data_IF_471756414531
#
_entry.id   IF_471756414531
#
_cell.length_a   1.000
_cell.length_b   1.000
_cell.length_c   1.000
_cell.angle_alpha   90.00
_cell.angle_beta   90.00
_cell.angle_gamma   90.00
#
_symmetry.space_group_name_H-M   'P 1'
#
loop_
_entity.id
_entity.type
_entity.pdbx_description
1 polymer ?
#
# COMPACT_ATOMS: atom_id res chain seq x y z
N UNK A 1 30.46 34.68 24.01
CA UNK A 1 30.57 34.14 24.68
C UNK A 1 29.77 33.66 25.79
N UNK A 2 29.16 32.68 25.62
CA UNK A 2 27.72 32.07 26.14
C UNK A 2 27.63 30.61 26.56
N UNK A 3 27.64 30.16 27.56
CA UNK A 3 27.36 28.47 27.91
C UNK A 3 27.07 27.89 27.39
N UNK A 4 27.81 26.69 27.21
CA UNK A 4 27.01 25.66 26.66
C UNK A 4 26.56 24.48 27.86
N UNK A 5 25.28 24.02 27.63
CA UNK A 5 24.65 22.87 28.93
C UNK A 5 24.56 22.13 28.65
N UNK A 6 25.93 21.41 29.47
CA UNK A 6 25.59 19.80 29.07
C UNK A 6 24.85 18.88 29.70
N UNK A 7 24.04 18.10 29.00
CA UNK A 7 22.95 17.10 29.50
C UNK A 7 23.54 16.37 30.39
N UNK A 8 23.83 16.59 31.89
CA UNK A 8 23.99 15.19 32.53
C UNK A 8 22.94 13.79 32.66
N UNK A 9 23.13 12.20 32.36
CA UNK A 9 22.52 11.41 32.70
C UNK A 9 22.85 10.64 33.89
N UNK A 10 22.03 10.27 34.59
CA UNK A 10 21.93 9.62 35.85
C UNK A 10 22.14 8.78 35.05
N UNK A 11 23.64 7.58 36.28
CA UNK A 11 24.18 6.49 36.45
C UNK A 11 23.16 5.88 37.35
N UNK A 12 22.29 4.67 36.98
CA UNK A 12 22.32 3.69 38.21
C UNK A 12 22.46 2.06 38.02
N UNK A 13 23.56 2.41 39.26
CA UNK A 13 24.09 1.18 39.49
C UNK A 13 23.29 -0.09 40.24
N UNK A 14 23.79 -1.46 39.72
CA UNK A 14 23.61 -2.54 40.61
C UNK A 14 22.76 -2.94 41.30
N UNK A 15 21.97 -3.90 41.88
CA UNK A 15 21.43 -4.69 42.94
C UNK A 15 21.52 -6.43 42.42
N UNK A 16 22.41 -7.39 42.61
CA UNK A 16 22.64 -8.82 42.10
C UNK A 16 21.98 -8.86 43.43
N UNK A 17 20.85 -10.18 43.08
CA UNK A 17 20.84 -11.47 43.99
C UNK A 17 20.36 -12.58 43.14
N UNK A 18 21.58 -13.44 43.36
CA UNK A 18 21.46 -14.97 42.87
C UNK A 18 20.99 -15.79 43.86
N UNK A 19 19.66 -16.26 43.36
CA UNK A 19 19.31 -17.43 44.22
C UNK A 19 19.18 -18.83 43.50
N UNK A 20 19.88 -19.73 43.38
CA UNK A 20 19.99 -20.55 42.99
C UNK A 20 19.58 -22.02 43.39
N UNK A 21 18.30 -22.62 43.64
CA UNK A 21 18.60 -24.00 43.95
C UNK A 21 17.01 -24.30 42.77
N UNK A 22 17.59 -26.16 42.71
CA UNK A 22 16.92 -27.06 42.67
C UNK A 22 16.65 -27.59 41.46
N UNK A 23 17.32 -28.62 40.73
CA UNK A 23 16.75 -29.27 39.91
C UNK A 23 15.73 -29.99 39.82
N UNK A 24 14.90 -30.37 38.64
CA UNK A 24 14.66 -31.50 38.12
C UNK A 24 13.20 -31.50 36.86
N UNK A 25 13.21 -32.47 36.29
CA UNK A 25 12.56 -33.55 35.56
C UNK A 25 12.00 -32.41 34.34
N UNK A 26 12.45 -33.17 33.37
CA UNK A 26 11.16 -33.05 31.76
C UNK A 26 10.32 -32.02 31.77
N UNK A 27 10.28 -32.02 30.65
CA UNK A 27 9.04 -32.02 29.65
C UNK A 27 9.59 -31.64 28.16
N UNK A 28 9.43 -32.71 27.03
CA UNK A 28 10.08 -32.40 25.68
C UNK A 28 9.44 -31.09 24.92
N UNK A 29 10.22 -29.67 24.87
CA UNK A 29 10.03 -28.62 24.51
C UNK A 29 9.39 -28.90 22.95
N UNK A 30 8.41 -29.21 22.39
CA UNK A 30 7.95 -29.91 21.08
C UNK A 30 8.25 -28.27 20.77
N UNK A 31 9.39 -27.62 19.77
CA UNK A 31 8.83 -26.25 19.62
C UNK A 31 8.37 -25.94 18.14
N UNK A 32 6.33 -25.79 18.70
CA UNK A 32 5.70 -25.60 17.65
C UNK A 32 6.06 -24.45 17.36
N UNK A 33 6.60 -24.04 16.43
CA UNK A 33 6.73 -22.84 15.60
C UNK A 33 5.61 -22.40 15.38
N UNK A 34 5.27 -20.69 16.07
CA UNK A 34 3.77 -20.64 16.17
C UNK A 34 3.34 -19.90 14.51
N UNK A 35 2.41 -20.57 14.26
CA UNK A 35 1.88 -20.52 12.67
C UNK A 35 1.56 -19.07 12.60
N UNK A 36 2.64 -18.29 11.57
CA UNK A 36 2.30 -17.43 11.37
C UNK A 36 0.80 -16.81 11.32
N UNK A 37 0.70 -16.19 12.90
CA UNK A 37 -0.46 -15.54 12.37
C UNK A 37 -0.88 -14.79 11.31
N UNK A 38 -2.31 -15.08 10.50
CA UNK A 38 -2.37 -14.75 9.38
C UNK A 38 -2.71 -13.42 9.06
N UNK A 39 -1.57 -12.90 8.65
CA UNK A 39 -1.82 -11.20 8.00
C UNK A 39 -3.24 -10.92 7.87
N UNK A 40 -4.16 -10.10 8.53
CA UNK A 40 -5.45 -10.10 7.71
C UNK A 40 -4.86 -8.90 7.11
N UNK A 41 -5.33 -9.47 6.12
CA UNK A 41 -5.24 -8.18 4.65
C UNK A 41 -6.12 -7.31 4.52
N UNK A 42 -6.10 -5.86 4.55
CA UNK A 42 -6.94 -5.15 5.30
C UNK A 42 -7.89 -4.99 3.86
N UNK A 43 -8.91 -5.24 3.52
CA UNK A 43 -9.65 -5.16 2.49
C UNK A 43 -10.37 -3.81 2.45
N UNK A 44 -10.57 -3.29 1.34
CA UNK A 44 -11.16 -1.87 0.60
C UNK A 44 -12.41 -1.69 1.26
N UNK A 45 -13.24 -2.78 0.71
CA UNK A 45 -14.69 -2.16 0.53
C UNK A 45 -15.18 -3.87 1.22
N UNK A 46 -16.32 -3.87 2.17
CA UNK A 46 -17.13 -5.11 2.28
C UNK A 46 -17.19 -5.88 1.84
N UNK A 47 -17.42 -7.21 1.87
CA UNK A 47 -17.63 -8.28 0.97
C UNK A 47 -18.82 -8.30 0.06
N UNK A 48 -19.81 -7.44 1.40
CA UNK A 48 -21.28 -7.26 0.66
C UNK A 48 -21.39 -6.68 -0.86
N UNK A 49 -20.80 -5.19 -0.54
CA UNK A 49 -20.64 -4.40 -1.92
C UNK A 49 -19.94 -4.98 -2.95
N UNK A 50 -19.47 -5.67 -3.29
CA UNK A 50 -18.94 -6.57 -4.45
C UNK A 50 -20.19 -7.51 -4.82
N UNK A 51 -21.25 -8.07 -3.88
CA UNK A 51 -22.02 -8.97 -4.32
C UNK A 51 -23.25 -8.49 -4.89
N UNK A 52 -23.82 -6.80 -4.13
CA UNK A 52 -24.61 -5.45 -4.67
C UNK A 52 -24.16 -5.22 -6.03
N UNK A 53 -22.81 -4.91 -6.34
CA UNK A 53 -22.52 -4.87 -7.61
C UNK A 53 -22.57 -5.39 -8.54
N UNK A 54 -22.14 -6.77 -8.21
CA UNK A 54 -22.69 -8.18 -9.28
C UNK A 54 -24.16 -8.21 -9.74
N UNK A 55 -25.08 -8.12 -8.53
CA UNK A 55 -26.62 -7.75 -8.63
C UNK A 55 -27.03 -6.76 -9.57
N UNK A 56 -26.51 -5.81 -9.46
CA UNK A 56 -26.71 -4.54 -10.13
C UNK A 56 -25.58 -4.07 -11.25
N UNK A 57 -25.18 -4.72 -11.60
CA UNK A 57 -24.26 -5.04 -12.73
C UNK A 57 -24.98 -5.14 -14.19
N UNK A 58 -24.90 -3.60 -15.11
CA UNK A 58 -25.72 -3.73 -16.34
C UNK A 58 -25.34 -5.21 -17.04
N UNK A 59 -24.46 -5.68 -17.36
CA UNK A 59 -24.03 -6.43 -18.11
C UNK A 59 -22.63 -7.27 -17.73
N UNK A 60 -22.73 -8.22 -18.74
CA UNK A 60 -21.33 -9.42 -18.71
C UNK A 60 -19.77 -8.64 -18.71
N UNK A 61 -19.45 -7.55 -19.54
CA UNK A 61 -18.77 -6.57 -18.85
C UNK A 61 -18.22 -6.22 -17.58
N UNK A 62 -19.38 -5.36 -17.02
CA UNK A 62 -19.05 -4.97 -15.60
C UNK A 62 -18.82 -6.25 -14.19
N UNK A 63 -19.51 -7.45 -14.26
CA UNK A 63 -20.03 -8.35 -14.35
C UNK A 63 -18.14 -9.11 -13.98
N UNK A 64 -17.79 -9.40 -15.58
CA UNK A 64 -16.06 -9.76 -15.29
C UNK A 64 -15.44 -8.86 -14.69
N UNK A 65 -15.57 -7.62 -14.44
CA UNK A 65 -14.37 -6.47 -13.80
C UNK A 65 -14.73 -6.78 -12.75
N UNK A 66 -15.53 -6.33 -12.21
CA UNK A 66 -16.40 -6.93 -10.67
C UNK A 66 -15.78 -8.09 -9.97
N UNK A 67 -15.69 -9.36 -10.76
CA UNK A 67 -15.32 -10.86 -10.02
C UNK A 67 -13.51 -10.22 -10.60
N UNK A 68 -13.04 -9.91 -10.96
CA UNK A 68 -11.77 -9.53 -11.53
C UNK A 68 -10.84 -9.03 -10.09
N UNK A 69 -11.89 -7.82 -9.79
CA UNK A 69 -11.45 -6.61 -8.57
C UNK A 69 -11.76 -7.42 -7.65
N UNK A 70 -12.60 -8.31 -6.91
CA UNK A 70 -12.70 -9.99 -5.94
C UNK A 70 -11.73 -10.69 -5.92
N UNK A 71 -10.77 -11.13 -7.41
CA UNK A 71 -9.53 -11.90 -7.36
C UNK A 71 -8.60 -11.46 -6.49
N UNK A 72 -8.41 -9.67 -7.09
CA UNK A 72 -6.99 -8.84 -6.70
C UNK A 72 -7.42 -8.76 -5.12
N UNK A 73 -8.34 -8.98 -4.71
CA UNK A 73 -8.53 -8.32 -2.71
C UNK A 73 -7.79 -9.26 -2.37
N UNK A 74 -7.25 -8.84 -0.85
CA UNK A 74 -7.12 -10.00 0.21
C UNK A 74 -5.98 -10.82 -0.31
N UNK A 75 -5.37 -10.90 -1.80
CA UNK A 75 -3.82 -10.88 -2.01
C UNK A 75 -2.89 -10.73 -1.33
N UNK A 76 -2.08 -11.69 -0.57
CA UNK A 76 -0.79 -10.94 0.09
C UNK A 76 0.27 -10.57 -0.63
N UNK A 77 0.36 -11.63 -2.23
CA UNK A 77 1.50 -11.14 -3.14
C UNK A 77 0.67 -10.34 -4.27
N UNK A 78 0.95 -9.25 -4.43
CA UNK A 78 0.85 -8.49 -5.19
C UNK A 78 0.79 -8.65 -6.74
N UNK A 79 -0.27 -9.03 -7.77
CA UNK A 79 0.01 -10.01 -9.04
C UNK A 79 0.09 -8.67 -9.73
N UNK A 80 0.55 -8.67 -10.43
CA UNK A 80 0.54 -7.43 -11.94
C UNK A 80 -0.97 -7.88 -12.22
N UNK A 81 -1.54 -6.84 -12.77
CA UNK A 81 -3.05 -6.84 -13.76
C UNK A 81 -2.57 -6.42 -14.61
N UNK A 82 -2.87 -6.85 -15.92
CA UNK A 82 -2.48 -6.39 -17.44
C UNK A 82 -3.25 -5.16 -17.74
N UNK A 83 -2.42 -4.64 -18.10
CA UNK A 83 -2.88 -2.69 -18.93
C UNK A 83 -4.03 -2.97 -19.12
N UNK A 84 -3.99 -3.77 -19.98
CA UNK A 84 -5.67 -3.60 -20.80
C UNK A 84 -6.87 -3.60 -19.75
N UNK A 85 -6.65 -4.76 -19.11
CA UNK A 85 -7.57 -4.34 -17.56
C UNK A 85 -7.91 -3.11 -16.51
N UNK A 86 -6.43 -2.99 -16.39
CA UNK A 86 -6.35 -1.29 -15.58
C UNK A 86 -7.74 -0.38 -16.37
N UNK A 87 -6.87 -0.57 -17.84
CA UNK A 87 -7.49 0.34 -18.81
C UNK A 87 -9.19 0.41 -19.20
N UNK A 88 -9.45 -1.23 -18.80
CA UNK A 88 -11.11 -1.42 -18.85
C UNK A 88 -11.78 -1.05 -17.46
N UNK A 89 -11.08 -1.33 -16.23
CA UNK A 89 -11.37 -0.75 -15.04
C UNK A 89 -11.63 1.01 -15.17
N UNK A 90 -10.60 1.56 -15.69
CA UNK A 90 -10.94 2.95 -15.81
C UNK A 90 -11.89 3.22 -16.56
N UNK A 91 -12.16 2.64 -17.25
CA UNK A 91 -13.52 3.06 -18.32
C UNK A 91 -14.72 3.11 -17.41
N UNK A 92 -15.21 1.49 -16.97
CA UNK A 92 -16.33 1.31 -16.08
C UNK A 92 -16.45 2.45 -14.86
N UNK A 93 -15.46 2.68 -14.22
CA UNK A 93 -15.17 3.49 -13.19
C UNK A 93 -16.37 4.76 -14.15
N UNK A 94 -16.00 5.02 -14.76
CA UNK A 94 -17.24 5.99 -15.30
C UNK A 94 -18.37 6.06 -16.27
N UNK A 95 -18.03 5.00 -16.61
CA UNK A 95 -18.98 4.65 -17.60
C UNK A 95 -20.92 4.19 -16.88
N UNK A 96 -20.26 3.34 -15.58
CA UNK A 96 -21.50 2.72 -14.38
C UNK A 96 -22.27 3.47 -14.25
N UNK A 97 -23.23 3.21 -14.21
CA UNK A 97 -24.68 4.40 -13.28
C UNK A 97 -24.36 3.68 -12.02
N UNK A 98 -24.51 2.69 -11.99
CA UNK A 98 -24.33 1.62 -10.59
C UNK A 98 -23.40 2.02 -9.44
N UNK A 99 -23.21 3.10 -8.37
CA UNK A 99 -22.27 3.34 -7.41
C UNK A 99 -21.67 2.21 -7.27
N UNK A 100 -22.64 1.40 -6.96
CA UNK A 100 -21.86 0.09 -5.94
C UNK A 100 -20.11 -0.55 -7.26
N UNK A 101 -20.87 -0.61 -8.13
CA UNK A 101 -20.00 -0.84 -9.37
C UNK A 101 -18.78 -0.05 -9.46
N UNK A 102 -18.63 1.16 -9.02
CA UNK A 102 -18.28 2.41 -9.61
C UNK A 102 -17.04 2.32 -8.22
N UNK A 103 -17.56 1.82 -7.13
CA UNK A 103 -16.17 1.33 -5.72
C UNK A 103 -16.04 0.08 -5.72
N UNK A 104 -16.94 -0.93 -6.30
CA UNK A 104 -16.09 -2.37 -6.28
C UNK A 104 -14.49 -1.83 -7.19
N UNK A 105 -15.01 -0.91 -7.90
CA UNK A 105 -13.73 -1.04 -9.36
C UNK A 105 -12.53 -0.15 -9.13
N UNK A 106 -12.81 1.10 -8.05
CA UNK A 106 -12.40 2.01 -7.40
C UNK A 106 -11.60 1.20 -6.27
N UNK A 107 -12.42 0.53 -5.71
CA UNK A 107 -11.08 -0.40 -4.89
C UNK A 107 -10.18 -1.10 -5.20
N UNK A 108 -10.43 -1.89 -6.23
CA UNK A 108 -9.85 -2.92 -7.76
C UNK A 108 -8.56 -2.16 -8.15
N UNK A 109 -8.99 -0.78 -8.65
CA UNK A 109 -7.54 -0.20 -8.75
C UNK A 109 -6.72 0.16 -8.06
N UNK A 110 -7.00 0.18 -6.56
CA UNK A 110 -6.26 0.51 -5.84
C UNK A 110 -5.39 -0.73 -5.22
N UNK A 111 -6.11 -2.04 -5.71
CA UNK A 111 -5.84 -3.20 -4.64
C UNK A 111 -4.89 -4.15 -5.95
N UNK A 112 -5.14 -3.29 -7.19
CA UNK A 112 -4.03 -3.77 -8.72
C UNK A 112 -2.75 -3.20 -8.36
N UNK A 113 -2.24 -2.15 -6.96
CA UNK A 113 -1.10 -1.67 -7.23
C UNK A 113 -0.39 -0.21 -8.65
N UNK A 114 -1.23 -0.54 -9.62
CA UNK A 114 -1.20 0.47 -10.75
C UNK A 114 -0.88 1.69 -10.39
N UNK A 115 -0.48 2.72 -10.14
CA UNK A 115 -0.08 3.49 -9.87
C UNK A 115 -0.72 4.93 -10.95
N UNK A 116 -0.61 4.01 -11.97
CA UNK A 116 -1.59 4.84 -13.25
C UNK A 116 -2.91 5.09 -12.91
N UNK A 117 -3.26 4.09 -12.59
CA UNK A 117 -4.66 4.63 -11.82
C UNK A 117 -4.70 5.62 -10.96
N UNK A 118 -4.24 6.62 -10.31
CA UNK A 118 -4.14 7.30 -9.43
C UNK A 118 -4.97 8.85 -10.21
N UNK A 119 -4.23 9.50 -11.18
CA UNK A 119 -5.51 10.60 -11.84
C UNK A 119 -7.02 10.34 -11.93
N UNK A 120 -7.35 8.85 -12.25
CA UNK A 120 -8.74 8.45 -12.57
C UNK A 120 -9.41 8.61 -10.82
N UNK A 121 -8.52 8.00 -9.80
CA UNK A 121 -8.92 7.57 -8.72
C UNK A 121 -9.06 9.03 -8.18
N UNK A 122 -8.39 10.06 -8.52
CA UNK A 122 -8.60 11.29 -8.13
C UNK A 122 -10.19 11.78 -8.63
N UNK A 123 -10.28 11.90 -9.81
CA UNK A 123 -11.52 12.34 -10.35
C UNK A 123 -12.97 11.13 -9.38
N UNK A 124 -12.50 10.22 -9.07
CA UNK A 124 -14.32 9.47 -8.67
C UNK A 124 -13.69 9.74 -7.36
N UNK A 125 -12.89 10.88 -6.24
CA UNK A 125 -12.80 11.19 -4.87
C UNK A 125 -14.25 12.38 -4.93
N UNK A 126 -14.39 13.06 -6.49
CA UNK A 126 -15.44 13.84 -6.30
C UNK A 126 -16.73 13.21 -6.85
N UNK A 127 -17.01 11.87 -7.08
CA UNK A 127 -18.19 11.08 -7.46
C UNK A 127 -19.40 11.19 -6.20
N UNK A 128 -20.71 11.91 -6.96
CA UNK A 128 -22.07 11.79 -6.40
C UNK A 128 -22.03 10.90 -5.01
N UNK A 129 -21.82 9.63 -5.64
CA UNK A 129 -21.92 8.39 -5.06
C UNK A 129 -20.82 8.11 -3.34
N UNK A 130 -21.62 8.60 -2.17
CA UNK A 130 -20.46 8.21 -1.00
C UNK A 130 -19.63 7.70 -1.12
N UNK A 131 -20.32 6.02 -1.31
CA UNK A 131 -19.37 4.91 -1.27
C UNK A 131 -18.23 4.35 -2.53
N UNK A 132 -18.42 5.62 -3.25
CA UNK A 132 -17.53 5.58 -4.22
C UNK A 132 -15.99 6.26 -4.04
N UNK A 133 -16.83 7.67 -3.35
CA UNK A 133 -15.66 8.53 -3.06
C UNK A 133 -14.85 7.75 -1.57
N UNK A 134 -15.78 7.22 -1.00
CA UNK A 134 -15.10 6.20 0.45
C UNK A 134 -13.80 5.60 -0.45
N UNK A 135 -13.90 4.58 -1.26
CA UNK A 135 -13.42 4.09 -2.35
C UNK A 135 -12.12 4.50 -2.76
N UNK A 136 -12.76 5.13 -3.48
CA UNK A 136 -11.70 5.82 -4.35
C UNK A 136 -10.30 6.60 -3.46
N UNK A 137 -10.64 7.08 -2.77
CA UNK A 137 -9.80 7.93 -1.99
C UNK A 137 -8.90 7.00 -0.40
N UNK A 138 -10.05 5.66 -0.27
CA UNK A 138 -9.30 4.48 0.17
C UNK A 138 -8.22 4.29 -0.64
N UNK A 139 -8.68 4.17 -1.76
CA UNK A 139 -7.55 3.52 -3.19
C UNK A 139 -6.40 4.36 -3.15
N UNK A 140 -6.48 5.52 -3.60
CA UNK A 140 -5.40 6.60 -3.35
C UNK A 140 -4.79 6.39 -2.66
N UNK A 141 -5.13 6.73 -1.15
CA UNK A 141 -4.47 6.09 0.15
C UNK A 141 -3.36 4.90 0.36
N UNK A 142 -3.77 3.90 -0.54
CA UNK A 142 -3.28 2.68 -0.63
C UNK A 142 -2.35 3.05 -1.69
N UNK A 143 -2.47 3.36 -2.66
CA UNK A 143 -1.35 3.71 -4.02
C UNK A 143 -0.38 4.48 -3.14
N UNK A 144 -0.51 5.92 -2.90
CA UNK A 144 0.45 6.78 -2.60
C UNK A 144 0.45 7.17 -0.90
N UNK A 145 0.15 6.67 -0.24
CA UNK A 145 0.44 6.68 1.24
C UNK A 145 -0.62 8.28 1.67
N UNK A 146 -0.97 8.67 0.84
CA UNK A 146 -1.90 9.87 1.15
C UNK A 146 -3.34 9.72 1.74
N UNK A 147 -3.44 10.19 2.93
CA UNK A 147 -4.68 9.87 3.86
C UNK A 147 -5.28 11.26 4.67
N UNK A 148 -4.63 12.24 4.60
CA UNK A 148 -4.43 13.58 5.02
C UNK A 148 -5.42 14.59 4.20
N UNK A 149 -6.40 15.46 4.62
CA UNK A 149 -6.37 16.60 4.20
C UNK A 149 -8.17 16.29 3.14
N UNK A 150 -8.82 14.88 3.49
CA UNK A 150 -10.00 15.05 2.43
C UNK A 150 -11.27 13.86 3.41
N UNK A 151 -12.16 14.42 3.63
CA UNK A 151 -13.64 13.65 4.29
C UNK A 151 -14.25 13.54 2.99
N UNK A 152 -14.69 12.42 2.99
CA UNK A 152 -15.94 11.93 1.27
C UNK A 152 -17.43 12.59 1.63
N UNK A 153 -17.91 12.94 3.18
CA UNK A 153 -18.89 13.80 3.82
C UNK A 153 -19.00 15.14 3.50
N UNK A 154 -17.77 15.87 3.41
CA UNK A 154 -17.48 17.37 3.02
C UNK A 154 -18.67 18.04 1.83
N UNK A 155 -18.65 19.07 1.88
CA UNK A 155 -19.90 19.70 0.40
C UNK A 155 -18.44 19.27 -0.87
N UNK A 156 -19.48 19.28 -1.85
CA UNK A 156 -18.50 19.51 -3.21
C UNK A 156 -17.52 20.01 -3.40
N UNK A 157 -17.62 21.72 -2.99
CA UNK A 157 -16.43 22.63 -3.04
C UNK A 157 -15.38 22.17 -2.25
N UNK A 158 -15.67 21.48 -0.91
CA UNK A 158 -14.56 21.61 0.05
C UNK A 158 -13.95 20.16 -0.63
N UNK A 159 -14.67 19.23 -1.17
CA UNK A 159 -13.76 18.17 -2.25
C UNK A 159 -13.10 18.41 -3.13
N UNK A 160 -13.66 19.17 -3.95
CA UNK A 160 -12.96 19.75 -4.81
C UNK A 160 -11.69 20.31 -4.47
N UNK A 161 -11.59 21.02 -3.70
CA UNK A 161 -10.18 21.99 -3.04
C UNK A 161 -8.96 20.93 -2.72
N UNK A 162 -10.08 20.02 -1.88
CA UNK A 162 -8.71 18.70 -1.46
C UNK A 162 -8.64 18.00 -2.25
N UNK A 163 -9.23 17.96 -3.48
CA UNK A 163 -8.91 16.92 -4.65
C UNK A 163 -7.66 17.73 -5.07
N UNK A 164 -7.61 18.85 -5.85
CA UNK A 164 -6.56 19.73 -6.61
C UNK A 164 -5.70 19.48 -6.04
N UNK A 165 -5.62 19.61 -4.34
CA UNK A 165 -4.15 19.48 -3.87
C UNK A 165 -3.49 18.44 -3.96
N UNK A 166 -4.09 17.13 -3.82
CA UNK A 166 -3.73 16.06 -4.10
C UNK A 166 -3.13 15.66 -5.57
N UNK A 167 -3.68 16.44 -6.78
CA UNK A 167 -3.52 16.49 -8.54
C UNK A 167 -2.19 17.19 -8.30
N UNK A 168 -2.12 18.66 -7.34
CA UNK A 168 -1.07 19.21 -7.21
C UNK A 168 0.05 18.75 -6.95
N UNK A 169 0.03 17.57 -5.62
CA UNK A 169 1.17 16.77 -4.89
C UNK A 169 1.20 15.39 -6.39
N UNK A 170 0.40 15.00 -7.20
CA UNK A 170 0.68 13.69 -8.11
C UNK A 170 1.54 14.38 -9.30
N UNK A 171 0.98 15.62 -9.31
CA UNK A 171 1.76 16.38 -10.83
C UNK A 171 3.55 16.15 -10.36
N UNK A 172 3.53 16.67 -9.49
CA UNK A 172 5.36 16.72 -8.73
C UNK A 172 5.96 15.23 -8.84
N UNK A 173 4.94 14.30 -8.13
CA UNK A 173 5.27 12.76 -8.02
C UNK A 173 5.59 12.15 -9.63
N UNK A 174 4.48 12.18 -11.06
CA UNK A 174 4.63 12.02 -12.49
C UNK A 174 5.56 12.53 -12.87
N UNK A 175 6.29 13.82 -12.83
CA UNK A 175 7.69 14.59 -13.32
C UNK A 175 8.90 13.80 -12.75
N UNK A 176 9.01 12.62 -11.61
CA UNK A 176 9.72 12.11 -11.23
C UNK A 176 10.60 11.02 -11.69
N UNK A 177 11.61 10.47 -11.41
CA UNK A 177 12.35 9.28 -11.90
C UNK A 177 11.52 8.24 -11.55
N UNK A 178 11.01 8.19 -9.91
CA UNK A 178 10.34 7.22 -8.94
C UNK A 178 9.17 7.01 -9.90
N UNK A 179 8.56 8.05 -10.58
CA UNK A 179 6.98 7.36 -11.49
C UNK A 179 7.49 6.50 -12.81
N UNK A 180 8.80 7.27 -13.63
CA UNK A 180 9.33 6.10 -14.60
C UNK A 180 9.48 4.73 -14.24
N UNK A 181 10.08 4.70 -13.14
CA UNK A 181 10.25 3.64 -12.74
C UNK A 181 9.21 2.58 -12.03
N UNK A 182 8.02 3.55 -12.07
CA UNK A 182 7.42 2.52 -11.58
C UNK A 182 6.03 2.31 -12.65
N UNK A 183 6.30 2.94 -13.53
CA UNK A 183 4.99 2.63 -14.83
C UNK A 183 6.01 1.89 -16.28
N UNK A 184 7.18 2.27 -15.89
CA UNK A 184 8.33 1.53 -17.35
C UNK A 184 8.71 0.01 -16.80
N UNK A 185 8.30 -1.19 -17.08
CA UNK A 185 9.26 -2.30 -16.65
C UNK A 185 10.47 -2.49 -17.06
N UNK A 186 11.10 -1.85 -18.12
CA UNK A 186 12.32 -1.80 -18.17
C UNK A 186 13.23 -0.72 -17.39
N UNK A 187 12.71 0.07 -17.47
CA UNK A 187 13.18 1.26 -16.10
C UNK A 187 13.59 0.35 -14.69
N UNK A 188 12.39 -0.18 -14.77
CA UNK A 188 12.30 -1.28 -13.16
C UNK A 188 13.44 -2.28 -13.33
N UNK A 189 13.68 -3.12 -14.49
CA UNK A 189 14.83 -3.84 -14.57
C UNK A 189 15.94 -3.60 -14.66
N UNK A 190 16.46 -2.49 -14.86
CA UNK A 190 17.27 -1.15 -15.00
C UNK A 190 17.75 -0.96 -13.56
N UNK A 191 16.92 -0.50 -12.52
CA UNK A 191 17.12 -0.39 -11.42
C UNK A 191 17.06 -1.76 -10.50
N UNK A 192 16.86 -3.11 -10.88
CA UNK A 192 16.45 -3.89 -9.72
C UNK A 192 18.80 -4.65 -10.55
N UNK A 193 18.66 -4.37 -11.14
CA UNK A 193 20.35 -4.88 -11.59
C UNK A 193 21.04 -3.79 -11.15
N UNK A 194 21.20 -2.59 -11.56
CA UNK A 194 21.83 -1.73 -10.80
C UNK A 194 21.84 -2.01 -8.75
N UNK A 195 20.70 -1.98 -8.19
CA UNK A 195 20.85 -2.59 -7.00
C UNK A 195 21.28 -3.40 -6.16
N UNK A 196 21.36 -4.51 -7.24
CA UNK A 196 21.76 -6.47 -7.54
C UNK A 196 23.65 -5.87 -7.05
N UNK A 197 23.89 -5.43 -8.63
CA UNK A 197 25.30 -5.13 -8.46
C UNK A 197 25.46 -4.37 -7.26
N UNK A 198 25.17 -3.24 -6.86
CA UNK A 198 25.71 -2.03 -5.51
C UNK A 198 25.39 -3.46 -4.27
N UNK A 199 24.37 -3.82 -4.07
CA UNK A 199 24.82 -4.71 -2.62
C UNK A 199 25.90 -6.09 -3.30
N UNK A 200 26.05 -6.16 -3.96
CA UNK A 200 27.14 -6.82 -4.29
C UNK A 200 28.45 -6.24 -4.33
N UNK A 201 28.81 -5.33 -4.98
CA UNK A 201 29.44 -4.46 -4.11
C UNK A 201 30.44 -4.16 -2.89
N UNK A 202 28.58 -3.85 -2.27
CA UNK A 202 28.94 -3.32 -0.46
C UNK A 202 29.32 -5.09 0.04
N UNK A 203 28.73 -5.51 -0.44
CA UNK A 203 29.21 -6.89 0.70
C UNK A 203 30.51 -7.44 0.62
N UNK A 204 31.42 -7.41 -0.41
CA UNK A 204 32.38 -7.85 -0.80
C UNK A 204 33.74 -6.64 -0.45
N UNK A 205 33.28 -5.02 0.01
CA UNK A 205 33.87 -4.02 0.27
C UNK A 205 33.68 -4.35 1.70
N UNK A 206 33.27 -5.10 2.31
CA UNK A 206 32.93 -5.10 3.88
C UNK A 206 33.94 -6.42 4.55
N UNK A 207 33.79 -7.66 3.61
CA UNK A 207 34.68 -8.66 3.42
C UNK A 207 36.65 -8.31 3.28
N UNK A 208 36.26 -7.22 3.01
CA UNK A 208 37.50 -6.88 2.48
C UNK A 208 38.42 -6.07 3.58
N UNK A 209 37.46 -5.10 4.20
CA UNK A 209 38.08 -4.23 5.43
C UNK A 209 37.91 -5.46 6.79
N UNK A 210 37.53 -6.59 6.93
CA UNK A 210 37.29 -7.30 8.08
C UNK A 210 38.63 -7.81 7.69
N UNK A 211 38.69 -8.08 7.14
CA UNK A 211 40.41 -9.18 6.51
C UNK A 211 41.74 -8.01 6.89
N UNK A 212 41.64 -7.14 6.44
CA UNK A 212 42.40 -5.81 7.13
C UNK A 212 42.47 -5.30 8.24
N UNK A 213 41.24 -5.69 9.19
CA UNK A 213 40.85 -5.92 10.62
C UNK A 213 42.23 -6.91 11.44
N UNK A 214 41.97 -7.86 11.43
CA UNK A 214 42.33 -9.26 11.69
C UNK A 214 43.72 -9.72 11.30
#
# INVERSE_FOLDING_TARGET
MLFSKGFLLPKILFGMTILAIGCTNSSDSVSVSPKKSAIRVKHLLPAEIYEQALSVASGSREQMIIRSCQKIEGKRKKTPVNPDTIQTMQEVLFESEAAEVRAAVAAGLGNSGSVIAVPKLLDAMEDDALVTRQAAAAAVGKLTGWCEGFNPEDSPELRAEAVEQFRERWLLFENSDLYRVATDPEARERVEAITKKRATFLRRKERALDREKN
#
